data_IF_675823043309
#
_entry.id   IF_675823043309
#
_cell.length_a   1.000
_cell.length_b   1.000
_cell.length_c   1.000
_cell.angle_alpha   90.00
_cell.angle_beta   90.00
_cell.angle_gamma   90.00
#
_symmetry.space_group_name_H-M   'P 1'
#
loop_
_entity.id
_entity.type
_entity.pdbx_description
1 polymer ?
#
# COMPACT_ATOMS: atom_id res chain seq x y z
N UNK A 1 -35.34 58.80 -59.54
CA UNK A 1 -36.41 58.79 -58.78
C UNK A 1 -36.20 57.78 -57.93
N UNK A 2 -35.78 58.53 -57.01
CA UNK A 2 -36.26 58.81 -55.95
C UNK A 2 -36.55 57.80 -54.26
N UNK A 3 -35.90 57.72 -53.86
CA UNK A 3 -35.96 58.57 -52.07
C UNK A 3 -35.96 56.76 -51.47
N UNK A 4 -34.65 56.92 -50.35
CA UNK A 4 -34.51 57.78 -48.92
C UNK A 4 -35.32 56.26 -48.08
N UNK A 5 -35.37 55.87 -47.10
CA UNK A 5 -34.85 56.57 -45.76
C UNK A 5 -34.14 55.30 -44.83
N UNK A 6 -32.91 55.61 -44.30
CA UNK A 6 -32.81 55.87 -43.08
C UNK A 6 -33.45 55.17 -41.95
N UNK A 7 -33.41 54.24 -41.51
CA UNK A 7 -32.98 54.09 -39.31
C UNK A 7 -32.26 53.21 -38.99
N UNK A 8 -31.50 53.68 -38.34
CA UNK A 8 -31.02 53.68 -37.53
C UNK A 8 -31.46 52.62 -36.20
N UNK A 9 -31.16 51.05 -35.58
CA UNK A 9 -31.40 50.79 -34.38
C UNK A 9 -30.63 50.56 -33.45
N UNK A 10 -30.08 51.14 -32.40
CA UNK A 10 -29.08 50.79 -31.72
C UNK A 10 -29.74 49.79 -30.51
N UNK A 11 -29.15 48.98 -31.12
CA UNK A 11 -28.98 47.62 -29.62
C UNK A 11 -28.05 47.42 -29.41
N UNK A 12 -27.66 48.22 -27.53
CA UNK A 12 -26.95 48.25 -27.09
C UNK A 12 -26.78 46.82 -26.16
N UNK A 13 -25.25 46.42 -26.54
CA UNK A 13 -24.53 44.84 -25.90
C UNK A 13 -24.33 45.33 -24.54
N UNK A 14 -25.29 44.89 -24.14
CA UNK A 14 -24.52 44.22 -22.63
C UNK A 14 -23.92 43.18 -22.22
N UNK A 15 -22.48 43.49 -21.74
CA UNK A 15 -21.44 42.60 -21.68
C UNK A 15 -21.52 42.04 -20.39
N UNK A 16 -21.59 40.94 -20.22
CA UNK A 16 -21.99 40.11 -18.96
C UNK A 16 -20.51 39.89 -18.45
N UNK A 17 -19.98 40.46 -18.03
CA UNK A 17 -18.66 39.71 -17.56
C UNK A 17 -18.62 38.90 -16.82
N UNK A 18 -18.16 37.38 -17.39
CA UNK A 18 -18.11 36.08 -17.05
C UNK A 18 -16.59 36.31 -16.09
N UNK A 19 -16.76 36.20 -14.60
CA UNK A 19 -15.63 36.10 -13.67
C UNK A 19 -15.15 35.19 -13.71
N UNK A 20 -14.05 35.01 -14.27
CA UNK A 20 -12.64 34.08 -14.06
C UNK A 20 -12.35 33.51 -13.09
N UNK A 21 -12.93 32.88 -12.47
CA UNK A 21 -12.66 32.24 -10.84
C UNK A 21 -11.18 31.55 -11.34
N UNK A 22 -10.08 31.65 -10.40
CA UNK A 22 -8.98 30.96 -10.56
C UNK A 22 -8.96 29.76 -10.34
N UNK A 23 -7.72 29.14 -11.38
CA UNK A 23 -7.83 27.54 -11.09
C UNK A 23 -7.43 27.44 -9.69
N UNK A 24 -7.19 27.81 -8.42
CA UNK A 24 -6.86 27.90 -7.25
C UNK A 24 -7.70 27.49 -6.49
N UNK A 25 -9.11 28.63 -6.99
CA UNK A 25 -10.51 28.45 -6.34
C UNK A 25 -10.83 27.16 -6.62
N UNK A 26 -10.69 26.79 -7.79
CA UNK A 26 -11.45 25.06 -8.36
C UNK A 26 -10.60 24.19 -7.88
N UNK A 27 -9.55 24.07 -7.30
CA UNK A 27 -8.94 23.11 -6.15
C UNK A 27 -9.23 23.69 -4.80
N UNK A 28 -9.74 24.36 -4.13
CA UNK A 28 -10.29 24.35 -2.69
C UNK A 28 -11.37 23.84 -2.68
N UNK A 29 -12.10 23.60 -3.67
CA UNK A 29 -13.60 23.52 -3.72
C UNK A 29 -13.68 21.81 -4.09
N UNK A 30 -12.48 21.28 -4.76
CA UNK A 30 -12.75 19.79 -4.65
C UNK A 30 -12.41 19.08 -3.75
N UNK A 31 -10.83 19.67 -2.89
CA UNK A 31 -10.64 19.00 -1.56
C UNK A 31 -11.68 19.03 -0.53
N UNK A 32 -12.61 19.52 -0.58
CA UNK A 32 -13.97 19.26 0.82
C UNK A 32 -14.92 18.46 0.32
N UNK A 33 -14.64 17.83 -1.15
CA UNK A 33 -15.86 16.75 -1.29
C UNK A 33 -15.02 15.44 -0.85
N UNK A 34 -13.97 15.02 -0.45
CA UNK A 34 -13.07 13.83 -0.14
C UNK A 34 -13.02 14.09 1.16
N UNK A 35 -13.12 14.85 2.22
CA UNK A 35 -12.70 14.70 3.44
C UNK A 35 -13.94 13.43 4.26
N UNK A 36 -12.64 12.62 4.24
CA UNK A 36 -12.61 11.11 4.40
C UNK A 36 -13.14 10.98 6.02
N UNK A 37 -14.24 11.14 6.20
CA UNK A 37 -14.65 9.81 7.59
C UNK A 37 -16.05 10.23 7.65
N UNK A 38 -17.01 9.75 7.26
CA UNK A 38 -18.28 9.17 7.56
C UNK A 38 -18.68 9.17 9.32
N UNK A 39 -17.74 8.59 9.93
CA UNK A 39 -17.94 8.48 11.00
C UNK A 39 -16.35 8.40 12.17
N UNK A 40 -16.78 9.83 12.83
CA UNK A 40 -15.61 10.46 13.46
C UNK A 40 -15.00 9.80 14.80
N UNK A 41 -15.59 8.29 15.17
CA UNK A 41 -15.36 7.04 15.57
C UNK A 41 -13.78 7.02 16.20
N UNK A 42 -13.13 7.19 15.20
CA UNK A 42 -11.46 7.03 15.55
C UNK A 42 -10.93 8.45 14.91
N UNK A 43 -9.66 8.58 15.89
CA UNK A 43 -8.65 9.80 15.66
C UNK A 43 -7.67 9.62 15.01
N UNK A 44 -7.00 10.57 14.12
CA UNK A 44 -5.69 10.11 12.94
C UNK A 44 -4.78 9.69 14.22
N UNK A 45 -4.32 8.72 13.23
CA UNK A 45 -3.15 8.15 14.26
C UNK A 45 -1.73 9.49 14.61
N UNK A 46 -1.17 9.12 15.38
CA UNK A 46 0.06 9.84 15.42
C UNK A 46 1.55 9.76 14.99
N UNK A 47 1.91 10.31 13.95
CA UNK A 47 3.36 9.57 13.02
C UNK A 47 4.15 10.49 13.99
N UNK A 48 5.45 9.23 13.55
CA UNK A 48 7.15 10.29 13.72
C UNK A 48 7.65 10.84 12.44
N UNK A 49 8.26 11.23 12.59
CA UNK A 49 9.49 11.46 11.15
C UNK A 49 9.70 10.21 10.58
N UNK A 50 9.28 10.37 9.41
CA UNK A 50 9.39 9.39 8.20
C UNK A 50 11.14 9.19 8.50
N UNK A 51 11.13 7.73 8.23
CA UNK A 51 12.51 7.35 7.58
C UNK A 51 13.11 7.92 6.39
N UNK A 52 14.54 7.99 6.82
CA UNK A 52 15.19 8.68 5.83
C UNK A 52 15.84 7.06 4.57
N UNK A 53 15.21 5.85 5.06
CA UNK A 53 15.53 4.75 4.27
C UNK A 53 15.07 4.49 2.95
N UNK A 54 15.81 3.94 2.10
CA UNK A 54 14.72 3.48 1.03
C UNK A 54 14.70 1.88 1.25
N UNK A 55 13.37 1.08 0.42
CA UNK A 55 13.07 0.10 0.35
C UNK A 55 12.68 -0.38 -1.03
N UNK A 56 12.90 -1.62 -1.17
CA UNK A 56 12.35 -2.64 -2.41
C UNK A 56 11.82 -3.63 -1.73
N UNK A 57 10.35 -3.41 -1.81
CA UNK A 57 9.50 -4.66 -1.60
C UNK A 57 9.43 -5.57 -2.75
N UNK A 58 9.45 -6.81 -2.94
CA UNK A 58 9.12 -8.18 -3.57
C UNK A 58 8.39 -9.12 -3.05
N UNK A 59 7.00 -8.79 -3.92
CA UNK A 59 6.12 -9.99 -3.41
C UNK A 59 6.12 -11.22 -4.86
N UNK A 60 5.82 -12.16 -4.32
CA UNK A 60 5.71 -12.95 -5.14
C UNK A 60 4.60 -14.19 -4.91
N UNK A 61 4.21 -14.70 -6.23
CA UNK A 61 3.05 -15.82 -5.94
C UNK A 61 3.81 -17.19 -6.27
N UNK A 62 4.28 -18.04 -5.61
CA UNK A 62 4.97 -19.40 -5.97
C UNK A 62 3.67 -20.14 -5.68
N UNK A 63 3.11 -20.76 -4.33
CA UNK A 63 2.22 -21.34 -4.59
C UNK A 63 1.06 -20.96 -3.37
N UNK A 64 0.12 -19.86 -3.48
CA UNK A 64 -0.66 -19.60 -2.44
C UNK A 64 -1.81 -20.66 -2.49
N UNK A 65 -1.51 -20.36 -0.57
CA UNK A 65 -2.80 -21.52 -0.48
C UNK A 65 -3.91 -20.40 0.57
N UNK A 66 -4.86 -20.96 0.18
CA UNK A 66 -6.00 -20.22 1.20
C UNK A 66 -5.92 -20.47 2.34
N UNK A 67 -6.66 -20.15 3.90
CA UNK A 67 -7.61 -20.52 4.93
C UNK A 67 -8.34 -21.40 4.28
N UNK A 68 -8.66 -22.48 5.00
CA UNK A 68 -7.28 -23.21 6.12
C UNK A 68 -6.13 -23.62 5.79
N UNK A 69 -5.69 -24.21 4.92
CA UNK A 69 -4.63 -24.83 4.31
C UNK A 69 -2.86 -23.67 4.50
N UNK A 70 -3.09 -22.47 5.09
CA UNK A 70 -1.73 -22.15 5.16
C UNK A 70 -1.39 -22.43 6.59
N UNK A 71 -2.17 -22.92 7.40
CA UNK A 71 -1.97 -23.65 8.41
C UNK A 71 -1.20 -24.88 8.90
N UNK A 72 -1.38 -25.45 7.15
CA UNK A 72 -0.67 -26.99 7.49
C UNK A 72 0.86 -26.70 7.01
N UNK A 73 2.08 -27.81 7.48
CA UNK A 73 3.04 -27.43 6.95
C UNK A 73 3.50 -26.96 5.35
N UNK A 74 4.01 -26.19 4.93
CA UNK A 74 4.64 -25.49 3.67
C UNK A 74 5.16 -27.24 3.28
N UNK A 75 5.20 -27.12 1.49
CA UNK A 75 5.79 -28.29 1.12
C UNK A 75 7.19 -27.99 0.97
N UNK A 76 7.68 -29.20 0.60
CA UNK A 76 9.38 -29.05 0.64
C UNK A 76 9.96 -28.33 -0.33
N UNK A 77 9.57 -27.95 -1.68
CA UNK A 77 9.60 -27.09 -2.69
C UNK A 77 10.15 -25.43 -2.51
N UNK A 78 8.90 -25.36 -1.26
CA UNK A 78 8.55 -23.85 -0.89
C UNK A 78 9.36 -23.95 0.20
N UNK A 79 9.79 -24.84 1.49
CA UNK A 79 10.61 -24.78 2.41
C UNK A 79 12.24 -24.19 1.58
N UNK A 80 13.05 -25.37 0.61
CA UNK A 80 13.58 -25.32 -0.46
C UNK A 80 13.84 -23.45 -0.72
N UNK A 81 13.21 -23.23 -1.42
CA UNK A 81 13.16 -21.67 -2.08
C UNK A 81 13.60 -20.66 -1.27
N UNK A 82 12.47 -20.57 0.36
CA UNK A 82 13.19 -19.92 1.37
C UNK A 82 14.09 -19.96 1.74
N UNK A 83 14.60 -21.32 2.17
CA UNK A 83 16.42 -21.09 2.45
C UNK A 83 16.89 -20.44 1.71
N UNK A 84 17.15 -20.99 0.14
CA UNK A 84 17.95 -19.98 -0.57
C UNK A 84 17.94 -18.67 -0.83
N UNK A 85 16.41 -17.95 -0.67
CA UNK A 85 16.03 -16.93 -0.56
C UNK A 85 16.50 -15.89 0.40
N UNK A 86 16.73 -16.90 2.42
CA UNK A 86 17.69 -16.08 3.59
C UNK A 86 19.16 -16.41 2.75
N UNK A 87 19.69 -17.01 1.94
CA UNK A 87 21.15 -17.24 2.05
C UNK A 87 21.56 -15.66 0.88
N UNK A 88 20.70 -15.79 -0.04
CA UNK A 88 20.61 -14.45 -0.94
C UNK A 88 20.52 -13.25 -0.22
N UNK A 89 19.72 -13.56 0.45
CA UNK A 89 19.08 -11.73 1.53
C UNK A 89 20.81 -11.46 2.24
N UNK A 90 21.04 -12.49 2.92
CA UNK A 90 22.38 -12.26 3.61
C UNK A 90 23.66 -11.80 2.56
N UNK A 91 23.34 -12.33 1.39
CA UNK A 91 24.61 -11.65 0.70
C UNK A 91 24.45 -10.25 0.18
N UNK A 92 22.84 -9.93 0.24
CA UNK A 92 22.20 -8.23 0.13
C UNK A 92 23.16 -7.64 1.23
N UNK A 93 22.37 -8.20 2.28
CA UNK A 93 23.11 -7.62 3.62
C UNK A 93 24.91 -7.29 3.68
N UNK A 94 25.77 -8.25 2.93
CA UNK A 94 27.02 -7.81 2.57
C UNK A 94 27.47 -6.62 1.97
N UNK A 95 26.57 -6.14 1.17
CA UNK A 95 26.92 -4.52 0.46
C UNK A 95 26.33 -3.54 1.11
N UNK A 96 27.59 -2.55 1.32
CA UNK A 96 27.39 -1.16 2.20
C UNK A 96 26.20 -0.23 1.92
N UNK A 97 25.36 -0.65 0.82
CA UNK A 97 23.93 0.10 1.02
C UNK A 97 23.03 -0.54 1.20
N UNK A 98 22.73 -1.61 1.99
CA UNK A 98 21.95 -2.35 2.52
C UNK A 98 21.74 -2.20 4.04
N UNK A 99 20.67 -1.80 4.96
CA UNK A 99 20.82 -2.34 6.12
C UNK A 99 20.09 -3.51 6.28
N UNK A 100 18.94 -4.23 5.79
CA UNK A 100 18.16 -5.17 6.21
C UNK A 100 17.57 -6.07 4.93
N UNK A 101 17.79 -7.19 4.51
CA UNK A 101 17.20 -8.09 3.78
C UNK A 101 16.13 -8.77 4.55
N UNK A 102 14.97 -9.24 4.53
CA UNK A 102 14.05 -9.79 5.34
C UNK A 102 12.89 -10.34 4.65
N UNK A 103 13.09 -12.12 4.83
CA UNK A 103 12.91 -13.19 3.56
C UNK A 103 10.93 -13.22 4.67
N UNK A 104 10.04 -13.02 4.16
CA UNK A 104 8.44 -13.41 4.84
C UNK A 104 7.81 -14.42 4.22
N UNK A 105 6.88 -15.34 4.67
CA UNK A 105 6.05 -16.71 4.08
C UNK A 105 4.63 -15.97 4.60
N UNK A 106 3.69 -16.17 4.08
CA UNK A 106 2.23 -16.34 4.09
C UNK A 106 2.10 -16.86 5.44
N UNK A 107 1.82 -15.77 6.55
CA UNK A 107 0.67 -16.96 7.18
C UNK A 107 -0.49 -17.59 7.56
N UNK A 108 -1.45 -16.14 6.65
CA UNK A 108 -2.95 -16.31 6.53
C UNK A 108 -3.25 -15.13 5.17
N UNK A 109 -3.78 -15.31 3.95
CA UNK A 109 -4.65 -14.73 2.91
C UNK A 109 -5.67 -14.31 2.88
N UNK A 110 -6.51 -13.38 3.49
CA UNK A 110 -8.05 -12.94 3.63
C UNK A 110 -8.76 -13.32 2.18
N UNK A 111 -9.79 -13.79 1.58
CA UNK A 111 -10.36 -13.50 0.56
C UNK A 111 -10.76 -12.35 -0.11
N UNK A 112 -9.66 -11.69 -0.66
CA UNK A 112 -9.75 -10.48 -1.35
C UNK A 112 -10.61 -10.24 -2.38
N UNK A 113 -11.09 -10.69 -2.91
CA UNK A 113 -12.31 -10.81 -3.90
C UNK A 113 -13.63 -10.45 -3.32
N UNK A 114 -13.49 -10.01 -1.98
CA UNK A 114 -14.90 -9.89 -1.24
C UNK A 114 -14.88 -8.57 -0.96
N UNK A 115 -13.48 -7.82 -1.02
CA UNK A 115 -13.65 -6.22 -0.57
C UNK A 115 -14.29 -5.23 -1.95
N UNK A 116 -15.11 -4.42 -1.44
CA UNK A 116 -15.85 -4.10 -2.54
C UNK A 116 -15.20 -3.41 -3.61
N UNK A 117 -14.14 -2.52 -3.62
CA UNK A 117 -13.39 -1.84 -4.45
C UNK A 117 -12.68 -3.22 -5.13
N UNK A 118 -11.87 -4.08 -4.56
CA UNK A 118 -11.05 -4.85 -5.13
C UNK A 118 -12.28 -6.00 -6.38
N UNK A 119 -13.38 -5.94 -5.65
CA UNK A 119 -14.22 -7.07 -6.60
C UNK A 119 -14.95 -5.86 -7.92
N UNK A 120 -15.02 -5.04 -8.24
CA UNK A 120 -15.06 -3.92 -8.85
C UNK A 120 -14.42 -3.51 -9.98
N UNK A 121 -12.76 -3.95 -9.18
CA UNK A 121 -11.41 -3.88 -10.09
C UNK A 121 -10.97 -4.58 -10.16
N UNK A 122 -11.27 -6.10 -9.92
CA UNK A 122 -10.27 -6.91 -9.92
C UNK A 122 -10.10 -7.41 -11.78
N UNK A 123 -10.40 -6.77 -12.54
CA UNK A 123 -10.32 -7.30 -13.60
C UNK A 123 -8.62 -5.71 -14.11
N UNK A 124 -8.68 -4.86 -13.51
CA UNK A 124 -7.49 -3.65 -14.19
C UNK A 124 -6.70 -3.65 -12.72
N UNK A 125 -6.91 -4.27 -11.47
CA UNK A 125 -5.66 -4.31 -10.72
C UNK A 125 -4.94 -5.67 -10.56
N UNK A 126 -3.48 -5.69 -9.91
CA UNK A 126 -2.69 -6.73 -9.45
C UNK A 126 -3.77 -6.89 -8.10
N UNK A 127 -3.99 -7.88 -8.02
CA UNK A 127 -4.25 -8.79 -6.85
C UNK A 127 -3.32 -9.35 -6.13
N UNK A 128 -2.73 -8.78 -4.25
CA UNK A 128 -2.21 -9.25 -3.83
C UNK A 128 -2.07 -10.67 -3.78
N UNK A 129 -1.67 -11.39 -4.08
CA UNK A 129 -1.45 -13.03 -3.80
C UNK A 129 -0.65 -13.66 -3.31
N UNK A 130 0.69 -12.86 -3.13
CA UNK A 130 2.11 -12.90 -2.96
C UNK A 130 2.04 -13.61 -1.10
N UNK A 131 2.51 -15.22 -1.31
CA UNK A 131 2.52 -16.42 -0.82
C UNK A 131 4.23 -16.15 0.06
N UNK A 132 4.84 -15.26 -0.69
CA UNK A 132 6.43 -14.89 -0.13
C UNK A 132 6.52 -13.55 -0.36
N UNK A 133 7.27 -12.90 0.36
CA UNK A 133 7.30 -11.57 0.45
C UNK A 133 9.15 -11.11 0.68
N UNK A 134 9.94 -10.40 0.10
CA UNK A 134 11.09 -9.92 0.68
C UNK A 134 10.75 -8.49 0.96
N UNK A 135 11.47 -7.27 1.97
CA UNK A 135 11.46 -6.46 2.15
C UNK A 135 13.07 -6.26 2.04
N UNK A 136 13.74 -5.40 1.22
CA UNK A 136 15.46 -4.95 1.63
C UNK A 136 14.70 -3.05 2.26
N UNK A 137 15.41 -3.08 3.29
CA UNK A 137 16.07 -2.16 3.54
C UNK A 137 16.86 -1.51 3.35
N UNK A 138 17.26 -0.15 2.59
CA UNK A 138 18.75 0.67 1.67
C UNK A 138 18.87 2.07 3.07
N UNK A 139 20.31 2.13 3.09
CA UNK A 139 20.02 3.31 3.25
C UNK A 139 19.51 4.83 2.99
N UNK A 140 19.10 4.63 1.69
CA UNK A 140 18.42 5.82 1.12
C UNK A 140 17.74 5.48 0.07
N UNK A 141 16.72 5.87 -0.43
CA UNK A 141 15.98 5.94 -1.22
C UNK A 141 16.81 6.04 -2.91
N UNK A 142 17.40 6.60 -2.83
CA UNK A 142 18.85 6.47 -3.84
C UNK A 142 19.46 5.29 -4.04
N UNK A 143 20.29 5.07 -3.24
CA UNK A 143 20.40 3.42 -2.74
C UNK A 143 19.50 2.12 -2.85
N UNK A 144 18.38 2.28 -2.88
CA UNK A 144 17.26 1.26 -3.33
C UNK A 144 17.53 0.96 -4.67
N UNK A 145 18.55 2.14 -5.92
CA UNK A 145 17.86 1.88 -7.33
C UNK A 145 19.45 1.33 -7.41
N UNK A 146 20.04 1.63 -6.83
CA UNK A 146 21.52 1.20 -7.18
C UNK A 146 21.57 -0.55 -6.20
N UNK A 147 21.21 -0.93 -5.83
CA UNK A 147 20.86 -2.01 -4.86
C UNK A 147 20.57 -2.69 -6.01
N UNK A 148 18.75 -2.93 -7.03
CA UNK A 148 18.43 -3.61 -7.82
C UNK A 148 19.53 -3.62 -9.35
N UNK A 149 20.68 -2.96 -9.16
CA UNK A 149 21.44 -2.86 -10.46
C UNK A 149 22.76 -4.12 -10.19
N UNK A 150 22.80 -4.17 -8.86
CA UNK A 150 23.56 -5.17 -8.46
C UNK A 150 23.76 -6.74 -8.88
N UNK A 151 24.67 -7.68 -8.72
CA UNK A 151 24.99 -8.68 -8.99
C UNK A 151 24.20 -9.94 -8.02
N UNK A 152 24.29 -9.81 -6.68
CA UNK A 152 23.25 -9.69 -5.45
C UNK A 152 22.14 -9.70 -5.91
N UNK A 153 21.56 -8.39 -5.56
CA UNK A 153 20.10 -8.68 -6.53
C UNK A 153 19.43 -9.09 -7.71
N UNK A 154 20.13 -9.47 -8.28
CA UNK A 154 20.28 -10.33 -9.40
C UNK A 154 19.55 -11.86 -9.18
N UNK A 155 20.70 -11.90 -8.50
CA UNK A 155 21.24 -13.56 -7.84
C UNK A 155 19.71 -13.91 -7.27
N UNK A 156 19.06 -13.20 -6.48
CA UNK A 156 17.80 -12.55 -5.63
C UNK A 156 16.51 -13.12 -6.19
N UNK A 157 16.69 -12.10 -7.64
CA UNK A 157 15.43 -12.05 -8.62
C UNK A 157 15.32 -13.05 -9.36
N UNK A 158 16.52 -13.77 -9.79
CA UNK A 158 16.30 -15.32 -10.47
C UNK A 158 15.81 -16.28 -9.56
N UNK A 159 16.29 -15.85 -8.11
CA UNK A 159 15.65 -17.53 -7.24
C UNK A 159 13.93 -17.15 -7.00
N UNK A 160 13.55 -15.89 -7.05
CA UNK A 160 12.47 -15.72 -7.15
C UNK A 160 11.62 -16.17 -8.41
N UNK A 161 12.16 -15.08 -9.92
CA UNK A 161 11.46 -15.66 -11.14
C UNK A 161 11.57 -16.89 -11.29
N UNK A 162 12.44 -18.20 -11.43
CA UNK A 162 11.87 -19.23 -11.68
C UNK A 162 11.03 -20.28 -10.37
N UNK A 163 10.54 -19.87 -9.59
CA UNK A 163 9.91 -20.43 -8.71
C UNK A 163 8.22 -19.89 -9.21
N UNK A 164 8.47 -18.13 -8.99
CA UNK A 164 7.15 -17.87 -8.96
C UNK A 164 6.21 -17.76 -10.22
N UNK A 165 4.96 -18.01 -10.25
CA UNK A 165 3.81 -17.34 -11.32
C UNK A 165 3.91 -16.14 -11.27
N UNK A 166 3.91 -15.42 -10.63
CA UNK A 166 3.96 -14.33 -10.53
C UNK A 166 4.44 -12.82 -9.13
N UNK A 167 5.33 -11.97 -10.21
CA UNK A 167 6.18 -11.00 -9.18
C UNK A 167 5.93 -9.72 -9.02
N UNK A 168 5.53 -8.71 -8.22
CA UNK A 168 5.28 -7.53 -7.97
C UNK A 168 6.91 -6.82 -7.44
N UNK A 169 7.48 -5.78 -7.93
CA UNK A 169 8.26 -5.39 -7.21
C UNK A 169 8.15 -3.76 -7.08
N UNK A 170 8.21 -3.23 -6.12
CA UNK A 170 8.52 -1.64 -5.63
C UNK A 170 9.84 -1.07 -5.03
N UNK A 171 10.55 -0.41 -5.79
CA UNK A 171 11.34 0.63 -4.85
C UNK A 171 10.21 1.69 -4.11
N UNK A 172 10.98 2.35 -3.15
CA UNK A 172 10.08 2.76 -2.20
C UNK A 172 10.81 3.73 -1.43
N UNK A 173 10.02 4.97 -1.19
CA UNK A 173 10.30 5.54 0.35
C UNK A 173 9.08 5.60 1.69
N UNK A 174 9.66 5.60 2.64
CA UNK A 174 9.07 5.79 3.94
C UNK A 174 8.20 7.30 3.52
N UNK A 175 6.55 7.00 3.23
CA UNK A 175 5.85 8.07 3.48
C UNK A 175 5.47 8.54 5.24
N UNK A 176 4.82 7.37 6.04
CA UNK A 176 4.26 7.69 7.27
C UNK A 176 4.72 6.75 8.15
N UNK A 177 5.00 6.58 9.41
CA UNK A 177 5.53 5.72 10.33
C UNK A 177 4.79 5.98 11.73
N UNK A 178 4.64 5.08 12.37
CA UNK A 178 4.28 5.53 14.00
C UNK A 178 5.23 4.97 14.51
N UNK A 179 5.87 3.97 14.48
CA UNK A 179 7.05 3.35 15.00
C UNK A 179 7.84 2.29 14.04
N UNK A 180 8.99 1.94 14.68
CA UNK A 180 10.05 0.87 13.61
C UNK A 180 9.59 -0.49 14.23
N UNK A 181 9.09 -1.20 12.64
CA UNK A 181 8.73 -2.16 12.34
C UNK A 181 9.93 -3.24 12.61
N UNK A 182 9.58 -4.32 13.81
CA UNK A 182 11.29 -5.06 14.76
C UNK A 182 10.92 -6.50 13.81
N UNK A 183 11.56 -6.64 12.55
CA UNK A 183 11.92 -7.61 12.09
C UNK A 183 12.82 -8.94 12.84
N UNK A 184 13.80 -9.16 13.85
CA UNK A 184 14.16 -9.72 14.87
C UNK A 184 13.65 -11.30 15.15
N UNK A 185 12.17 -10.72 15.38
CA UNK A 185 11.34 -11.69 16.07
C UNK A 185 10.23 -11.62 15.60
N UNK A 186 9.85 -13.24 15.76
CA UNK A 186 8.42 -13.96 15.28
C UNK A 186 7.19 -12.59 15.69
N UNK A 187 6.42 -12.74 14.84
CA UNK A 187 4.94 -12.23 15.59
C UNK A 187 4.04 -12.24 13.74
N UNK A 188 3.19 -11.10 14.13
CA UNK A 188 2.05 -11.35 12.64
C UNK A 188 2.61 -9.83 11.72
N UNK A 189 3.04 -10.20 10.91
CA UNK A 189 3.70 -9.29 10.31
C UNK A 189 1.93 -9.11 9.23
N UNK A 190 1.91 -7.68 8.60
CA UNK A 190 1.00 -7.46 7.67
C UNK A 190 1.78 -6.96 6.28
N UNK A 191 1.53 -6.99 5.17
CA UNK A 191 1.75 -6.27 4.20
C UNK A 191 0.59 -5.69 3.45
N UNK A 192 -0.35 -4.83 3.47
CA UNK A 192 -1.68 -3.90 3.30
C UNK A 192 -1.18 -3.37 1.84
N UNK A 193 -1.57 -4.16 0.74
CA UNK A 193 -0.96 -2.80 -0.47
C UNK A 193 -2.46 -2.50 -0.75
N UNK A 194 -2.64 -1.32 -0.95
CA UNK A 194 -3.55 -0.31 -1.35
C UNK A 194 -3.42 -0.01 -2.81
N UNK A 195 -4.82 0.07 -3.80
CA UNK A 195 -5.20 0.70 -4.59
C UNK A 195 -5.74 1.84 -4.27
N UNK A 196 -6.29 2.73 -5.27
CA UNK A 196 -7.06 4.37 -5.19
C UNK A 196 -7.38 4.81 -6.44
N UNK A 197 -8.01 5.55 -6.85
CA UNK A 197 -8.01 6.27 -8.19
C UNK A 197 -7.30 7.42 -7.52
N UNK A 198 -7.35 8.24 -6.21
CA UNK A 198 -6.92 9.09 -6.06
C UNK A 198 -5.28 8.47 -4.61
N UNK A 199 -4.33 8.57 -5.06
CA UNK A 199 -3.62 8.25 -4.37
C UNK A 199 -2.92 9.63 -3.10
N UNK A 200 -3.63 11.02 -3.02
CA UNK A 200 -3.46 11.67 -2.03
C UNK A 200 -5.09 11.41 -0.73
N UNK A 201 -5.72 11.08 -1.51
CA UNK A 201 -6.84 11.02 -0.86
C UNK A 201 -7.09 8.93 -0.01
N UNK A 202 -5.98 8.28 -0.59
CA UNK A 202 -5.64 7.32 0.65
C UNK A 202 -4.15 7.41 1.32
N UNK A 203 -3.43 8.20 1.48
CA UNK A 203 -2.70 9.08 2.15
C UNK A 203 -3.39 9.64 3.38
N UNK A 204 -4.69 10.19 2.88
CA UNK A 204 -5.49 11.22 4.04
C UNK A 204 -5.97 10.24 4.98
N UNK A 205 -6.38 9.22 3.97
CA UNK A 205 -6.96 8.18 4.96
C UNK A 205 -6.43 7.13 5.36
N UNK A 206 -4.94 6.93 5.44
CA UNK A 206 -4.49 5.97 5.99
C UNK A 206 -4.11 6.52 7.27
N UNK A 207 -4.07 8.01 7.54
CA UNK A 207 -3.95 8.56 8.95
C UNK A 207 -5.33 8.14 10.28
N UNK A 208 -6.55 7.83 9.58
CA UNK A 208 -7.35 7.38 10.24
C UNK A 208 -7.52 5.97 10.43
N UNK A 209 -7.53 4.85 9.58
CA UNK A 209 -6.95 3.53 9.63
C UNK A 209 -6.39 3.25 10.46
N UNK A 210 -4.87 3.78 10.63
CA UNK A 210 -3.75 3.49 11.48
C UNK A 210 -4.03 3.94 12.60
N UNK A 211 -5.04 4.91 12.84
CA UNK A 211 -5.44 5.54 14.04
C UNK A 211 -6.89 4.46 14.89
N UNK A 212 -7.32 4.14 14.39
CA UNK A 212 -8.46 2.51 14.57
C UNK A 212 -7.75 1.42 14.94
N UNK A 213 -6.63 1.02 14.10
CA UNK A 213 -6.02 0.08 14.62
C UNK A 213 -4.79 0.28 15.88
N UNK A 214 -4.60 1.21 15.85
CA UNK A 214 -3.80 1.80 17.35
C UNK A 214 -5.14 1.35 18.26
N UNK A 215 -6.27 2.32 18.41
CA UNK A 215 -7.44 2.15 19.21
C UNK A 215 -7.34 0.71 19.51
N UNK A 216 -7.77 0.05 18.65
CA UNK A 216 -8.45 -1.26 19.05
C UNK A 216 -7.52 -2.24 19.29
N UNK A 217 -6.40 -2.36 18.51
CA UNK A 217 -5.25 -3.25 18.53
C UNK A 217 -3.59 -3.24 19.47
N UNK A 218 -3.82 -1.77 19.99
CA UNK A 218 -2.43 -1.43 20.77
C UNK A 218 -1.56 -1.14 19.18
N UNK A 219 -1.90 -1.06 18.32
CA UNK A 219 -0.50 -1.27 17.34
C UNK A 219 0.52 -0.05 17.76
N UNK A 220 1.60 -0.10 17.61
CA UNK A 220 2.95 0.97 17.88
C UNK A 220 3.76 0.47 16.99
N UNK A 221 3.33 0.09 15.74
CA UNK A 221 4.65 0.22 14.65
C UNK A 221 3.71 -0.22 13.55
N UNK A 222 4.24 1.26 12.81
CA UNK A 222 3.62 0.84 11.32
C UNK A 222 4.37 1.92 9.95
N UNK A 223 4.99 1.15 8.90
CA UNK A 223 5.57 1.92 8.08
C UNK A 223 5.05 1.93 6.53
N UNK A 224 4.40 2.93 6.19
CA UNK A 224 3.60 3.43 5.07
C UNK A 224 5.06 3.76 4.01
N UNK A 225 4.47 2.52 2.77
CA UNK A 225 5.50 2.40 1.76
C UNK A 225 5.25 3.41 0.21
N UNK A 226 5.47 4.20 0.25
CA UNK A 226 4.92 4.67 -1.50
C UNK A 226 6.54 4.86 -2.36
N UNK A 227 5.88 4.10 -3.60
CA UNK A 227 6.72 4.40 -4.80
C UNK A 227 7.89 5.13 -5.14
N UNK A 228 8.54 5.30 -5.88
CA UNK A 228 9.44 6.21 -6.21
C UNK A 228 9.28 6.87 -7.03
N UNK A 229 9.11 8.22 -7.04
CA UNK A 229 8.70 9.46 -8.34
C UNK A 229 8.81 8.89 -9.46
N UNK A 230 9.52 7.50 -10.16
CA UNK A 230 9.82 7.23 -11.22
C UNK A 230 9.52 5.95 -11.25
N UNK A 231 8.80 5.46 -10.15
CA UNK A 231 8.20 3.64 -10.38
C UNK A 231 6.92 3.47 -10.98
N UNK A 232 6.90 2.96 -11.71
CA UNK A 232 5.39 2.50 -12.19
C UNK A 232 4.67 1.15 -11.56
N UNK A 233 4.61 1.55 -10.33
CA UNK A 233 3.92 0.63 -9.17
C UNK A 233 2.53 0.31 -9.28
N UNK A 234 2.28 -0.66 -9.29
CA UNK A 234 0.17 -1.54 -9.32
C UNK A 234 -0.16 -0.95 -7.89
N UNK A 235 0.57 -0.67 -6.94
CA UNK A 235 0.30 -0.22 -5.75
C UNK A 235 0.38 1.43 -5.09
N UNK A 236 -0.45 1.98 -4.81
CA UNK A 236 -0.06 3.51 -4.43
C UNK A 236 0.82 3.60 -2.96
N UNK A 237 0.20 2.47 -2.56
CA UNK A 237 0.93 2.06 -1.08
C UNK A 237 0.91 0.87 -0.69
N UNK A 238 2.40 0.30 0.02
CA UNK A 238 2.42 -0.96 1.01
C UNK A 238 2.67 -0.62 2.04
N UNK A 239 1.69 -1.02 3.40
CA UNK A 239 1.72 -0.79 4.83
C UNK A 239 2.60 -2.05 5.37
N UNK A 240 3.55 -2.00 6.02
CA UNK A 240 4.34 -2.99 7.21
C UNK A 240 4.02 -2.43 8.31
N UNK A 241 3.59 -3.69 9.20
CA UNK A 241 3.10 -3.63 10.70
C UNK A 241 2.99 -4.66 10.90
N UNK A 242 3.74 -4.98 12.28
CA UNK A 242 3.68 -5.90 13.27
C UNK A 242 2.53 -6.10 14.87
N UNK A 243 2.46 -7.73 15.09
CA UNK A 243 2.15 -7.88 16.31
C UNK A 243 2.55 -8.96 17.05
N UNK A 244 3.11 -8.55 18.40
CA UNK A 244 4.08 -9.50 19.23
C UNK A 244 2.70 -10.79 18.99
N UNK A 245 1.48 -11.27 18.80
CA UNK A 245 0.52 -12.10 19.18
C UNK A 245 0.77 -13.66 18.38
N UNK A 246 0.26 -14.19 18.15
CA UNK A 246 0.40 -15.46 17.38
C UNK A 246 -1.17 -15.25 16.05
N UNK A 247 -1.32 -16.30 15.36
CA UNK A 247 -2.03 -15.61 13.84
C UNK A 247 -3.53 -16.22 14.44
N UNK A 248 -3.63 -17.10 14.98
CA UNK A 248 -5.00 -17.25 15.21
C UNK A 248 -5.46 -16.31 16.28
N UNK A 249 -4.88 -15.61 17.34
CA UNK A 249 -5.08 -14.59 17.84
C UNK A 249 -5.88 -13.58 17.18
N UNK A 250 -4.75 -13.03 16.43
CA UNK A 250 -4.56 -11.85 15.23
C UNK A 250 -6.29 -12.29 14.59
N UNK A 251 -6.01 -13.32 13.88
CA UNK A 251 -7.64 -13.48 12.58
C UNK A 251 -8.56 -13.37 13.77
N UNK A 252 -9.00 -14.08 15.25
CA UNK A 252 -10.14 -13.73 16.13
C UNK A 252 -10.35 -12.62 16.57
N UNK A 253 -9.34 -11.57 16.68
CA UNK A 253 -9.50 -10.36 17.27
C UNK A 253 -10.14 -9.40 16.35
N UNK A 254 -9.88 -9.71 14.60
CA UNK A 254 -10.17 -9.24 13.77
C UNK A 254 -11.71 -9.87 13.09
N UNK A 255 -11.70 -10.77 13.28
CA UNK A 255 -13.31 -11.51 13.41
C UNK A 255 -14.47 -10.89 14.21
N UNK A 256 -13.67 -10.57 15.32
CA UNK A 256 -14.71 -10.25 16.53
C UNK A 256 -15.06 -8.97 16.39
N UNK A 257 -14.00 -7.97 16.23
CA UNK A 257 -14.34 -6.53 16.05
C UNK A 257 -15.29 -6.06 14.61
N UNK A 258 -16.29 -5.74 15.11
CA UNK A 258 -17.22 -5.33 14.02
C UNK A 258 -17.21 -4.15 14.19
N UNK A 259 -16.69 -2.82 14.61
CA UNK A 259 -16.92 -1.64 14.54
C UNK A 259 -15.97 -1.77 14.00
N UNK A 260 -14.56 -2.03 13.75
CA UNK A 260 -13.10 -1.87 13.36
C UNK A 260 -13.23 -2.03 12.01
N UNK A 261 -13.97 -3.24 11.67
CA UNK A 261 -13.49 -3.94 10.01
C UNK A 261 -15.10 -2.95 9.63
N UNK A 262 -16.40 -2.35 10.23
CA UNK A 262 -17.10 -1.69 9.72
C UNK A 262 -16.46 -0.26 9.48
N UNK A 263 -15.62 0.12 10.34
CA UNK A 263 -15.55 1.91 10.13
C UNK A 263 -14.43 1.29 8.64
N UNK A 264 -13.32 0.72 8.84
CA UNK A 264 -12.35 0.37 7.98
C UNK A 264 -12.69 0.09 6.48
N UNK A 265 -14.65 -0.48 6.06
CA UNK A 265 -14.39 -1.40 5.15
C UNK A 265 -15.76 0.24 4.61
N UNK A 266 -16.54 0.81 5.15
CA UNK A 266 -16.87 1.83 5.32
C UNK A 266 -16.23 3.53 4.40
N UNK A 267 -15.36 3.32 5.28
CA UNK A 267 -14.18 4.35 4.45
C UNK A 267 -13.58 4.07 3.28
N UNK A 268 -13.18 2.53 3.64
CA UNK A 268 -12.53 2.44 1.87
C UNK A 268 -13.36 2.31 0.88
N UNK A 269 -15.15 2.20 1.25
CA UNK A 269 -15.49 2.25 -0.18
C UNK A 269 -15.77 3.87 -0.18
N UNK A 270 -16.20 4.40 0.63
CA UNK A 270 -16.66 5.88 0.35
C UNK A 270 -15.12 6.73 -0.71
N UNK A 271 -14.02 6.53 -0.17
CA UNK A 271 -12.75 6.98 -0.77
C UNK A 271 -12.30 6.61 -2.10
N UNK A 272 -13.50 5.28 -2.57
CA UNK A 272 -12.42 4.64 -3.73
C UNK A 272 -11.62 4.08 -3.22
N UNK A 273 -10.89 3.62 -2.76
CA UNK A 273 -9.36 3.09 -2.20
C UNK A 273 -9.82 1.71 -1.89
N UNK A 274 -9.30 0.81 -2.90
CA UNK A 274 -8.77 -0.92 -1.63
C UNK A 274 -7.68 -0.96 -1.18
N UNK A 275 -8.00 -2.17 -0.22
CA UNK A 275 -6.76 -2.28 0.53
C UNK A 275 -6.80 -3.99 0.52
N UNK A 276 -5.63 -4.74 0.29
CA UNK A 276 -5.56 -5.84 -0.15
C UNK A 276 -4.51 -6.77 1.15
N UNK A 277 -4.70 -6.61 2.65
CA UNK A 277 -3.84 -7.49 3.72
C UNK A 277 -3.61 -8.86 3.42
N UNK A 278 -2.14 -8.67 3.39
CA UNK A 278 -1.87 -10.42 3.34
C UNK A 278 -1.01 -9.97 4.93
N UNK A 279 -1.24 -11.37 5.72
CA UNK A 279 -0.40 -12.09 6.52
C UNK A 279 0.28 -12.67 6.31
N UNK A 280 1.58 -12.20 7.28
CA UNK A 280 2.62 -12.97 7.18
C UNK A 280 3.67 -13.10 8.18
N UNK A 281 4.70 -14.17 8.42
CA UNK A 281 5.51 -14.28 9.67
C UNK A 281 6.73 -14.47 9.14
N UNK A 282 8.00 -14.38 9.91
CA UNK A 282 9.08 -14.77 9.09
C UNK A 282 9.48 -16.02 8.79
N UNK A 283 9.96 -16.27 7.86
CA UNK A 283 10.41 -17.13 6.90
C UNK A 283 11.40 -18.33 7.69
#
# INVERSE_FOLDING_TARGET
MDSSTDDTDHAEYRSTELGSESPAELRESSTEEYAVVADSTYSRAQFIEPSSLGYIHIGATVRPRSLPLTLLPIGREKTELLTRLKERARHLEELEAVETATIFETAAMPPLHRLPYIKEHKDSIHLARFDVAVLIETKSPAAAREVQETQAYQTLMDAIQNAATDVHVMASRNEKRIGDVDKTKQGVFIFNYFVADDPEVMLELFDYLAGSYVAETGLDNSTLLVPLDDENADYVAINNARWDIGILRFLWRELTNKSLRSFVQTNLKANQVGAMPVLYRLA
#
